data_IF_519045204253
#
_entry.id   IF_519045204253
#
_cell.length_a   1.000
_cell.length_b   1.000
_cell.length_c   1.000
_cell.angle_alpha   90.00
_cell.angle_beta   90.00
_cell.angle_gamma   90.00
#
_symmetry.space_group_name_H-M   'P 1'
#
loop_
_entity.id
_entity.type
_entity.pdbx_description
1 polymer ?
#
# COMPACT_ATOMS: atom_id res chain seq x y z
N UNK A 1 -17.39 -41.64 10.27
CA UNK A 1 -16.83 -41.00 11.79
C UNK A 1 -16.16 -39.61 11.46
N UNK A 2 -15.44 -39.73 10.53
CA UNK A 2 -14.34 -38.45 10.41
C UNK A 2 -15.01 -37.64 9.90
N UNK A 3 -16.02 -37.67 9.10
CA UNK A 3 -17.14 -36.36 8.16
C UNK A 3 -17.76 -35.93 9.97
N UNK A 4 -18.32 -36.50 10.31
CA UNK A 4 -19.24 -36.13 11.56
C UNK A 4 -18.00 -35.34 12.48
N UNK A 5 -17.11 -35.95 12.83
CA UNK A 5 -16.09 -35.00 13.72
C UNK A 5 -15.80 -33.32 13.14
N UNK A 6 -15.49 -33.36 11.56
CA UNK A 6 -15.18 -32.45 10.91
C UNK A 6 -16.29 -31.73 11.04
N UNK A 7 -17.96 -31.92 10.23
CA UNK A 7 -19.01 -31.29 10.80
C UNK A 7 -19.27 -30.85 12.05
N UNK A 8 -18.64 -31.27 13.23
CA UNK A 8 -18.99 -30.80 14.66
C UNK A 8 -17.91 -29.65 14.55
N UNK A 9 -16.84 -29.63 14.22
CA UNK A 9 -15.20 -28.67 14.60
C UNK A 9 -15.81 -27.78 13.60
N UNK A 10 -16.62 -27.26 12.33
CA UNK A 10 -16.69 -26.57 11.23
C UNK A 10 -17.90 -25.49 12.21
N UNK A 11 -19.03 -26.53 12.82
CA UNK A 11 -20.48 -25.92 13.26
C UNK A 11 -19.64 -25.21 14.85
N UNK A 12 -18.89 -25.50 15.52
CA UNK A 12 -18.06 -24.79 16.95
C UNK A 12 -17.47 -23.53 15.98
N UNK A 13 -16.96 -23.55 15.17
CA UNK A 13 -15.93 -22.50 14.47
C UNK A 13 -17.17 -21.30 14.09
N UNK A 14 -18.20 -21.79 13.38
CA UNK A 14 -19.50 -20.98 12.79
C UNK A 14 -20.17 -19.99 13.59
N UNK A 15 -19.99 -21.13 14.90
CA UNK A 15 -21.19 -20.22 16.49
C UNK A 15 -20.06 -19.74 16.89
N UNK A 16 -18.78 -20.03 17.42
CA UNK A 16 -17.77 -19.35 18.00
C UNK A 16 -17.83 -17.40 17.23
N UNK A 17 -17.73 -17.46 15.68
CA UNK A 17 -17.88 -16.23 14.74
C UNK A 17 -19.26 -15.25 15.45
N UNK A 18 -20.38 -16.26 14.92
CA UNK A 18 -21.92 -15.79 15.33
C UNK A 18 -21.59 -15.20 16.70
N UNK A 19 -21.29 -15.62 17.65
CA UNK A 19 -21.60 -15.11 19.44
C UNK A 19 -20.54 -14.26 18.80
N UNK A 20 -19.33 -14.28 18.69
CA UNK A 20 -18.30 -12.92 19.14
C UNK A 20 -18.36 -11.97 17.81
N UNK A 21 -19.30 -12.00 17.06
CA UNK A 21 -19.41 -10.94 15.64
C UNK A 21 -18.98 -9.49 16.41
N UNK A 22 -18.97 -9.45 17.46
CA UNK A 22 -19.17 -7.78 18.43
C UNK A 22 -17.97 -7.84 18.59
N UNK A 23 -16.85 -8.63 18.09
CA UNK A 23 -15.61 -8.40 18.95
C UNK A 23 -15.15 -8.08 20.41
N UNK A 24 -16.76 -8.77 21.18
CA UNK A 24 -16.57 -9.17 22.46
C UNK A 24 -15.86 -10.88 22.12
N UNK A 25 -14.70 -10.92 22.38
CA UNK A 25 -14.08 -12.84 22.47
C UNK A 25 -14.45 -13.24 24.09
N UNK A 26 -15.61 -13.25 24.32
CA UNK A 26 -15.49 -13.53 25.58
C UNK A 26 -16.38 -14.48 25.93
N UNK A 27 -17.43 -14.85 24.96
CA UNK A 27 -18.26 -16.23 24.94
C UNK A 27 -17.80 -17.78 24.40
N UNK A 28 -17.97 -18.08 25.34
CA UNK A 28 -17.49 -19.81 24.86
C UNK A 28 -18.87 -20.79 24.39
N UNK A 29 -18.88 -21.01 23.11
CA UNK A 29 -19.72 -21.87 22.33
C UNK A 29 -20.16 -23.01 23.35
N UNK A 30 -21.66 -22.54 23.68
CA UNK A 30 -22.00 -23.56 24.72
C UNK A 30 -21.73 -25.59 24.10
N UNK A 31 -21.53 -26.02 25.11
CA UNK A 31 -22.13 -27.93 24.74
C UNK A 31 -20.60 -28.08 23.63
N UNK A 32 -19.48 -27.68 23.24
CA UNK A 32 -17.92 -28.24 22.71
C UNK A 32 -17.89 -29.06 23.66
N UNK A 33 -17.20 -30.06 22.92
CA UNK A 33 -16.19 -31.25 24.01
C UNK A 33 -14.98 -30.13 23.97
N UNK A 34 -14.55 -30.43 25.16
CA UNK A 34 -13.44 -29.48 25.52
C UNK A 34 -11.78 -29.75 24.89
N UNK A 35 -11.55 -30.26 23.96
CA UNK A 35 -11.35 -31.19 23.21
C UNK A 35 -11.24 -30.02 22.31
N UNK A 36 -12.21 -30.17 21.64
CA UNK A 36 -12.53 -29.22 20.46
C UNK A 36 -13.20 -27.57 20.52
N UNK A 37 -12.53 -27.25 21.63
CA UNK A 37 -12.98 -25.98 22.67
C UNK A 37 -11.41 -25.34 22.18
N UNK A 38 -10.71 -26.33 22.55
CA UNK A 38 -8.95 -25.61 22.51
C UNK A 38 -8.50 -25.62 21.31
N UNK A 39 -8.64 -26.57 20.57
CA UNK A 39 -8.88 -26.68 18.91
C UNK A 39 -9.11 -25.60 17.89
N UNK A 40 -10.51 -24.61 18.20
CA UNK A 40 -11.05 -23.36 18.39
C UNK A 40 -10.53 -22.72 18.57
N UNK A 41 -9.90 -22.49 19.51
CA UNK A 41 -9.44 -21.40 20.10
C UNK A 41 -8.19 -21.14 19.59
N UNK A 42 -6.99 -22.19 19.25
CA UNK A 42 -5.97 -21.84 19.06
C UNK A 42 -5.73 -21.31 17.35
N UNK A 43 -7.41 -22.27 16.69
CA UNK A 43 -7.67 -21.68 14.78
C UNK A 43 -7.98 -20.26 14.97
N UNK A 44 -8.74 -19.76 16.11
CA UNK A 44 -8.96 -18.23 15.98
C UNK A 44 -7.90 -17.80 16.44
N UNK A 45 -6.66 -17.53 17.05
CA UNK A 45 -6.18 -16.62 17.72
C UNK A 45 -4.73 -17.07 16.19
N UNK A 46 -4.23 -17.67 15.59
CA UNK A 46 -3.84 -17.91 14.72
C UNK A 46 -4.39 -17.45 13.70
N UNK A 47 -5.64 -17.70 13.10
CA UNK A 47 -6.24 -16.88 11.74
C UNK A 47 -6.19 -15.01 12.41
N UNK A 48 -5.96 -14.83 13.51
CA UNK A 48 -6.39 -13.56 13.74
C UNK A 48 -4.80 -12.89 13.87
N UNK A 49 -3.86 -13.40 14.26
CA UNK A 49 -2.12 -13.09 13.58
C UNK A 49 -2.06 -13.12 12.45
N UNK A 50 -2.56 -14.12 11.27
CA UNK A 50 -2.88 -13.97 10.03
C UNK A 50 -3.29 -12.86 8.86
N UNK A 51 -4.44 -12.22 9.82
CA UNK A 51 -5.06 -11.41 8.84
C UNK A 51 -4.03 -10.32 9.52
N UNK A 52 -3.43 -10.09 10.47
CA UNK A 52 -2.82 -9.09 10.98
C UNK A 52 -1.23 -9.26 9.72
N UNK A 53 -0.69 -9.97 9.58
CA UNK A 53 0.17 -10.24 9.08
C UNK A 53 0.07 -9.85 7.38
N UNK A 54 -1.04 -10.50 6.77
CA UNK A 54 -1.68 -10.00 5.79
C UNK A 54 -1.88 -8.20 5.57
N UNK A 55 -2.25 -7.86 6.80
CA UNK A 55 -2.46 -6.40 6.45
C UNK A 55 -1.31 -5.58 6.27
N UNK A 56 -0.21 -6.17 7.29
CA UNK A 56 1.26 -5.44 7.45
C UNK A 56 1.87 -5.37 6.33
N UNK A 57 1.55 -7.22 5.50
CA UNK A 57 2.53 -6.84 4.31
C UNK A 57 1.63 -5.83 2.92
N UNK A 58 0.72 -6.14 3.26
CA UNK A 58 -0.38 -5.27 2.33
C UNK A 58 0.37 -3.75 2.44
N UNK A 59 0.31 -3.22 3.68
CA UNK A 59 0.86 -1.99 4.05
C UNK A 59 1.93 -1.39 3.33
N UNK A 60 3.14 -2.53 3.65
CA UNK A 60 4.48 -2.00 3.48
C UNK A 60 4.60 -2.24 1.84
N UNK A 61 3.70 -2.85 1.16
CA UNK A 61 3.77 -3.11 -0.14
C UNK A 61 3.17 -2.05 -0.59
N UNK A 62 2.51 -1.07 -0.28
CA UNK A 62 1.57 0.24 -0.82
C UNK A 62 2.81 1.28 -0.43
N UNK A 63 3.53 1.29 0.58
CA UNK A 63 4.40 2.42 0.84
C UNK A 63 5.67 2.33 0.00
N UNK A 64 6.44 1.38 -0.64
CA UNK A 64 6.85 1.19 -1.21
C UNK A 64 6.69 1.06 -3.00
N UNK A 65 5.48 1.33 -3.03
CA UNK A 65 5.12 2.07 -4.53
C UNK A 65 4.95 3.26 -4.61
N UNK A 66 4.11 3.66 -3.40
CA UNK A 66 4.10 5.20 -3.03
C UNK A 66 5.53 6.01 -3.16
N UNK A 67 6.36 5.72 -1.99
CA UNK A 67 7.45 6.04 -2.55
C UNK A 67 8.39 6.01 -3.74
N UNK A 68 8.46 4.73 -4.74
CA UNK A 68 9.16 4.64 -5.54
C UNK A 68 8.17 5.82 -6.57
N UNK A 69 7.05 5.87 -6.94
CA UNK A 69 6.14 6.70 -7.53
C UNK A 69 6.51 8.04 -7.59
N UNK A 70 6.07 8.64 -6.02
CA UNK A 70 6.59 9.83 -5.77
C UNK A 70 8.27 10.05 -5.96
N UNK A 71 9.24 9.40 -6.02
CA UNK A 71 10.23 9.55 -6.27
C UNK A 71 10.64 9.70 -8.02
N UNK A 72 10.05 8.64 -8.80
CA UNK A 72 10.37 9.12 -9.66
C UNK A 72 9.73 10.29 -10.60
N UNK A 73 8.61 10.51 -10.04
CA UNK A 73 7.85 12.22 -10.35
C UNK A 73 8.53 13.35 -10.03
N UNK A 74 9.35 13.15 -8.74
CA UNK A 74 10.55 14.32 -8.46
C UNK A 74 12.10 14.24 -9.39
N UNK A 75 12.19 13.26 -10.10
CA UNK A 75 13.33 12.79 -10.86
C UNK A 75 12.57 13.38 -12.23
N UNK A 76 11.18 13.06 -12.88
CA UNK A 76 11.19 13.92 -13.91
C UNK A 76 10.87 15.44 -13.92
N UNK A 77 9.90 15.80 -12.72
CA UNK A 77 10.13 17.32 -12.25
C UNK A 77 11.16 17.89 -12.50
N UNK A 78 12.77 17.14 -11.65
CA UNK A 78 13.93 18.35 -11.61
C UNK A 78 14.51 17.91 -13.35
N UNK A 79 14.49 16.62 -14.28
CA UNK A 79 14.72 17.42 -15.59
C UNK A 79 14.13 18.17 -16.63
N UNK A 80 12.72 18.40 -16.54
CA UNK A 80 12.03 18.87 -17.12
C UNK A 80 12.04 20.20 -16.95
N UNK A 81 12.70 21.03 -15.38
CA UNK A 81 13.25 22.22 -14.84
C UNK A 81 14.09 22.68 -15.92
N UNK A 82 15.54 21.30 -15.54
CA UNK A 82 16.33 21.52 -16.15
C UNK A 82 16.86 21.79 -17.60
N UNK A 83 15.94 20.82 -18.25
CA UNK A 83 15.33 21.26 -19.66
C UNK A 83 15.08 22.61 -20.20
N UNK A 84 13.64 22.71 -19.92
CA UNK A 84 13.46 24.60 -19.56
C UNK A 84 14.54 25.78 -19.86
N UNK A 85 15.36 25.36 -18.10
CA UNK A 85 16.50 26.04 -18.03
C UNK A 85 17.24 26.59 -19.52
N UNK A 86 17.93 25.66 -19.76
CA UNK A 86 18.71 25.32 -20.92
C UNK A 86 18.27 25.94 -22.03
N UNK A 87 16.68 25.41 -22.47
CA UNK A 87 16.09 26.19 -24.44
C UNK A 87 16.02 27.49 -23.58
N UNK A 88 15.22 28.13 -22.35
CA UNK A 88 15.16 29.79 -22.23
C UNK A 88 16.62 30.49 -22.13
N UNK A 89 17.58 30.11 -21.67
CA UNK A 89 18.99 30.24 -22.03
C UNK A 89 19.76 30.49 -23.27
N UNK A 90 19.18 29.69 -24.29
CA UNK A 90 19.57 29.13 -25.61
C UNK A 90 19.05 30.56 -26.48
N UNK A 91 17.45 30.59 -26.54
CA UNK A 91 16.95 31.73 -26.51
C UNK A 91 17.24 32.96 -26.23
N UNK A 92 17.33 33.53 -24.96
CA UNK A 92 18.67 34.58 -24.38
C UNK A 92 19.43 34.61 -25.56
N UNK A 93 20.62 33.71 -25.38
CA UNK A 93 21.69 34.48 -26.38
C UNK A 93 21.16 34.36 -27.77
N UNK A 94 20.67 33.92 -28.09
CA UNK A 94 20.12 33.96 -29.60
C UNK A 94 19.93 35.27 -30.04
N UNK A 95 18.76 36.51 -29.13
CA UNK A 95 18.06 37.08 -29.12
C UNK A 95 19.18 38.21 -28.71
N UNK A 96 20.17 38.28 -28.08
CA UNK A 96 21.36 39.18 -27.43
C UNK A 96 22.06 39.37 -28.61
N UNK A 97 22.37 38.13 -29.29
CA UNK A 97 23.80 38.11 -30.10
C UNK A 97 22.86 39.04 -31.76
N UNK A 98 21.59 38.82 -32.15
CA UNK A 98 20.95 39.42 -33.20
C UNK A 98 20.63 40.92 -32.75
N UNK A 99 20.60 41.40 -31.58
CA UNK A 99 20.00 42.56 -31.24
C UNK A 99 22.00 43.55 -31.24
N UNK A 100 22.62 42.77 -30.96
CA UNK A 100 24.69 43.29 -30.95
C UNK A 100 24.71 43.40 -32.78
N UNK A 101 24.36 42.72 -33.32
CA UNK A 101 24.29 42.84 -34.72
C UNK A 101 23.69 43.69 -35.11
N UNK A 102 22.41 44.41 -34.95
CA UNK A 102 21.87 45.30 -36.09
C UNK A 102 22.42 46.72 -35.12
N UNK A 103 22.79 46.41 -34.02
CA UNK A 103 23.42 47.80 -33.48
C UNK A 103 24.54 48.41 -33.68
N UNK A 104 25.48 47.09 -35.01
CA UNK A 104 26.56 47.17 -35.75
C UNK A 104 26.18 48.05 -36.99
N UNK A 105 25.01 47.31 -37.45
CA UNK A 105 24.44 47.89 -38.90
C UNK A 105 24.36 49.45 -38.46
N UNK A 106 23.55 49.55 -37.71
CA UNK A 106 22.68 50.88 -37.75
C UNK A 106 23.65 52.23 -37.35
N UNK A 107 24.68 51.69 -37.29
CA UNK A 107 25.81 52.83 -36.56
C UNK A 107 27.00 53.05 -37.84
N UNK A 108 27.02 52.23 -38.95
CA UNK A 108 27.41 52.57 -40.08
C UNK A 108 26.96 53.75 -41.13
#
# INVERSE_FOLDING_TARGET
MLENIVSEWVKCINEYYKINRNGIYSFLVPNIYNQLKDDMLEFVKANKTLEQEQANTSIVQSHSQAYYTSRKFTEILAQEKSEIIVQEKSEILTQEKSECFECIIENK
#
